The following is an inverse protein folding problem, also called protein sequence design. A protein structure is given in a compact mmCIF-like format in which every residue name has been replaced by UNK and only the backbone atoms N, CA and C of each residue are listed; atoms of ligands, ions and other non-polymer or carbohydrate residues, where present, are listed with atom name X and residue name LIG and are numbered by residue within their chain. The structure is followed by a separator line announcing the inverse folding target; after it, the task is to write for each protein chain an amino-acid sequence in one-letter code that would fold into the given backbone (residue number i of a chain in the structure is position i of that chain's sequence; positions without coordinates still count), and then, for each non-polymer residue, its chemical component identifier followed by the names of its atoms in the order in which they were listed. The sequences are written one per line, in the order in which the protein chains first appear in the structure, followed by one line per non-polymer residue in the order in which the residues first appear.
data_IF_531165976826
#
_entry.id   IF_531165976826
#
_cell.length_a   1.000
_cell.length_b   1.000
_cell.length_c   1.000
_cell.angle_alpha   90.00
_cell.angle_beta   90.00
_cell.angle_gamma   90.00
#
_symmetry.space_group_name_H-M   'P 1'
#
loop_
_entity.id
_entity.type
_entity.pdbx_description
1 polymer ?
#
# COMPACT_ATOMS: atom_id res chain seq x y z
N UNK A 1 -5.15 4.41 -3.46
CA UNK A 1 -3.33 3.91 -4.25
C UNK A 1 -3.44 2.54 -4.89
N UNK A 2 -4.28 1.34 -4.55
CA UNK A 2 -4.60 0.43 -4.62
C UNK A 2 -5.07 0.43 -6.01
N UNK A 3 -6.32 0.98 -6.03
CA UNK A 3 -7.06 1.29 -7.79
C UNK A 3 -5.95 1.49 -8.51
N UNK A 4 -5.32 2.21 -8.53
CA UNK A 4 -4.20 2.56 -9.42
C UNK A 4 -3.67 1.54 -10.50
N UNK A 5 -2.84 0.95 -9.10
CA UNK A 5 -2.18 -0.64 -9.64
C UNK A 5 -3.39 -1.33 -10.45
N UNK A 6 -4.49 -1.61 -9.80
CA UNK A 6 -5.57 -3.12 -10.25
C UNK A 6 -5.95 -2.24 -11.83
N UNK A 7 -5.79 -0.49 -12.19
CA UNK A 7 -6.35 -0.05 -13.06
C UNK A 7 -4.93 -0.68 -14.19
N UNK A 8 -3.99 0.03 -13.76
CA UNK A 8 -2.67 -0.53 -14.94
C UNK A 8 -2.52 -2.12 -15.47
N UNK A 9 -3.32 -3.02 -14.59
CA UNK A 9 -3.23 -4.48 -14.78
C UNK A 9 -4.28 -4.76 -15.75
N UNK A 10 -5.48 -4.10 -15.72
CA UNK A 10 -6.95 -4.13 -16.90
C UNK A 10 -6.23 -4.03 -17.85
N UNK A 11 -5.86 -2.58 -17.87
CA UNK A 11 -5.39 -2.15 -19.14
C UNK A 11 -4.14 -2.61 -19.53
N UNK A 12 -2.92 -2.94 -18.93
CA UNK A 12 -1.88 -3.79 -19.43
C UNK A 12 -1.82 -5.37 -19.81
N UNK A 13 -3.01 -5.80 -19.28
CA UNK A 13 -3.41 -6.92 -19.63
C UNK A 13 -4.22 -7.34 -21.21
N UNK A 14 -4.97 -6.57 -21.26
CA UNK A 14 -6.02 -6.10 -22.62
C UNK A 14 -4.69 -5.56 -23.93
N UNK A 15 -3.28 -4.80 -23.75
CA UNK A 15 -2.55 -4.92 -24.33
C UNK A 15 -1.60 -5.82 -24.30
N UNK A 16 -1.16 -6.83 -23.48
CA UNK A 16 -0.49 -7.92 -23.94
C UNK A 16 -1.40 -9.07 -24.43
N UNK A 17 -2.68 -9.09 -24.08
CA UNK A 17 -3.41 -10.43 -25.02
C UNK A 17 -3.68 -9.79 -26.49
N UNK A 18 -3.17 -8.08 -26.64
CA UNK A 18 -2.89 -8.24 -28.08
C UNK A 18 -1.88 -8.02 -28.78
N UNK A 19 -0.76 -8.81 -27.98
CA UNK A 19 0.56 -8.52 -28.35
C UNK A 19 1.07 -6.95 -28.63
N UNK A 20 0.30 -6.34 -28.06
CA UNK A 20 1.45 -4.87 -28.12
C UNK A 20 2.39 -4.67 -26.79
N UNK A 21 3.39 -4.83 -26.94
CA UNK A 21 4.05 -4.36 -25.50
C UNK A 21 4.41 -2.99 -25.70
N UNK A 22 4.40 -1.99 -26.66
CA UNK A 22 4.66 -0.91 -26.44
C UNK A 22 4.14 -0.27 -25.58
N UNK A 23 2.69 0.21 -25.80
CA UNK A 23 1.92 0.89 -24.17
C UNK A 23 2.08 0.79 -23.08
N UNK A 24 2.49 -0.86 -22.85
CA UNK A 24 2.51 -1.04 -21.07
C UNK A 24 3.59 -0.37 -20.13
N UNK A 25 4.71 0.22 -20.91
CA UNK A 25 5.51 0.93 -20.18
C UNK A 25 5.07 2.80 -20.23
N UNK A 26 4.31 3.07 -20.75
CA UNK A 26 3.60 4.12 -20.64
C UNK A 26 2.25 4.20 -19.60
N UNK A 27 1.35 2.92 -19.82
CA UNK A 27 0.61 3.03 -18.84
C UNK A 27 0.96 2.98 -17.21
N UNK A 28 2.08 2.00 -17.48
CA UNK A 28 2.93 1.84 -15.95
C UNK A 28 3.10 3.23 -15.28
N UNK A 29 3.61 4.00 -16.40
CA UNK A 29 3.73 5.49 -16.08
C UNK A 29 2.97 6.58 -15.47
N UNK A 30 1.76 6.36 -16.29
CA UNK A 30 0.62 7.26 -15.89
C UNK A 30 0.14 7.13 -14.70
N UNK A 31 -0.02 5.43 -14.42
CA UNK A 31 -0.21 5.07 -12.96
C UNK A 31 0.29 5.09 -12.15
N UNK A 32 1.67 5.41 -11.94
CA UNK A 32 2.55 5.84 -11.15
C UNK A 32 2.83 7.46 -10.85
N UNK A 33 2.27 8.29 -11.70
CA UNK A 33 1.92 9.42 -11.48
C UNK A 33 0.69 9.66 -11.14
N UNK A 34 -0.72 9.31 -11.47
CA UNK A 34 -1.31 9.39 -10.70
C UNK A 34 -1.66 8.57 -9.14
N UNK A 35 -1.33 7.16 -8.73
CA UNK A 35 -1.07 6.87 -7.62
C UNK A 35 -0.05 7.66 -7.17
N UNK A 36 1.01 8.15 -7.39
CA UNK A 36 2.14 8.93 -6.79
C UNK A 36 1.61 10.04 -6.43
N UNK A 37 0.81 11.36 -7.11
CA UNK A 37 -0.22 12.01 -6.75
C UNK A 37 -1.11 12.26 -5.75
N UNK A 38 -1.79 11.04 -5.47
CA UNK A 38 -2.97 10.53 -4.26
C UNK A 38 -1.92 9.48 -3.34
N UNK A 39 -0.58 9.40 -3.47
CA UNK A 39 0.19 8.86 -2.42
C UNK A 39 0.71 10.14 -1.33
N UNK A 40 1.38 11.21 -2.15
CA UNK A 40 2.06 12.57 -1.66
C UNK A 40 0.49 13.24 -0.92
N UNK A 41 -1.02 13.03 -1.13
CA UNK A 41 -2.06 13.71 -0.88
C UNK A 41 -2.23 13.01 0.59
N UNK A 42 -2.45 11.51 0.52
CA UNK A 42 -2.43 11.15 1.61
C UNK A 42 -1.53 11.20 2.76
N UNK A 43 -0.21 10.91 2.14
CA UNK A 43 0.82 11.55 3.34
C UNK A 43 0.71 13.16 3.62
N UNK A 44 0.57 13.42 2.96
CA UNK A 44 0.48 15.07 3.62
C UNK A 44 -0.86 15.06 4.89
N UNK A 45 -2.13 14.34 4.26
CA UNK A 45 -3.06 14.13 5.18
C UNK A 45 -2.81 13.98 6.19
N UNK A 46 -1.91 12.75 6.59
CA UNK A 46 -1.70 11.90 7.81
C UNK A 46 -0.53 12.54 8.65
N UNK A 47 0.43 13.54 8.14
CA UNK A 47 1.78 14.19 8.26
C UNK A 47 0.65 15.51 9.10
N UNK A 48 -0.29 16.14 8.72
CA UNK A 48 -0.43 17.36 9.21
C UNK A 48 -2.10 16.94 10.03
N UNK A 49 -2.91 16.03 9.79
CA UNK A 49 -3.83 16.00 10.79
C UNK A 49 -4.27 14.28 11.49
N UNK A 50 -2.91 13.89 11.72
CA UNK A 50 -3.22 12.64 12.45
C UNK A 50 -4.66 12.71 13.35
N UNK A 51 -4.17 13.69 14.49
CA UNK A 51 -5.15 13.77 15.39
C UNK A 51 -6.94 13.00 15.35
N UNK A 52 -6.84 14.50 14.14
CA UNK A 52 -8.80 14.49 13.46
C UNK A 52 -8.83 13.60 12.68
N UNK A 53 -7.85 12.69 12.43
CA UNK A 53 -8.06 11.22 11.47
C UNK A 53 -7.92 9.88 12.81
N UNK A 54 -7.69 9.85 14.10
CA UNK A 54 -7.37 9.24 14.69
C UNK A 54 -8.88 9.34 15.64
N UNK A 55 -9.60 10.67 16.04
CA UNK A 55 -10.63 11.09 16.62
C UNK A 55 -11.84 10.32 16.25
N UNK A 56 -11.49 10.27 15.02
CA UNK A 56 -12.98 9.60 13.75
C UNK A 56 -13.04 8.30 14.08
N UNK A 57 -11.95 7.77 14.54
CA UNK A 57 -11.84 6.08 15.13
C UNK A 57 -11.92 5.43 15.99
N UNK A 58 -11.68 6.66 17.30
CA UNK A 58 -11.47 5.98 18.51
C UNK A 58 -11.70 7.32 19.40
N UNK A 59 -12.45 7.33 20.78
CA UNK A 59 -12.67 8.23 21.87
C UNK A 59 -11.01 7.67 23.13
N UNK A 60 -10.58 7.06 22.83
CA UNK A 60 -9.35 6.60 23.67
C UNK A 60 -8.53 7.80 23.44
N UNK A 61 -7.93 9.02 24.55
CA UNK A 61 -6.63 9.53 24.53
C UNK A 61 -5.80 8.05 24.36
N UNK A 62 -5.75 7.56 24.92
CA UNK A 62 -4.17 6.27 24.94
C UNK A 62 -4.03 5.84 23.51
N UNK A 63 -5.23 5.56 22.95
CA UNK A 63 -5.37 5.19 20.98
C UNK A 63 -4.58 6.39 20.40
N UNK A 64 -5.51 7.23 20.56
CA UNK A 64 -4.98 8.42 19.80
C UNK A 64 -3.44 8.37 19.77
N UNK A 65 -3.22 9.21 21.02
CA UNK A 65 -1.34 8.99 21.26
C UNK A 65 -0.52 8.13 20.42
N UNK A 66 -0.81 6.93 20.80
CA UNK A 66 -0.17 5.60 20.62
C UNK A 66 -0.28 5.66 18.64
N UNK A 67 -1.55 6.16 18.23
CA UNK A 67 -1.66 5.95 16.95
C UNK A 67 -0.97 7.07 16.38
N UNK A 68 -0.77 8.18 17.41
CA UNK A 68 0.05 9.72 16.53
C UNK A 68 0.96 8.97 15.88
N UNK A 69 1.76 8.49 17.35
CA UNK A 69 3.18 7.74 17.28
C UNK A 69 3.80 7.05 16.31
N UNK A 70 2.66 6.24 15.72
CA UNK A 70 2.96 5.73 14.68
C UNK A 70 2.38 6.11 13.11
N UNK A 71 1.40 6.88 12.77
CA UNK A 71 1.01 7.71 11.97
C UNK A 71 2.60 8.41 11.58
N UNK A 72 3.29 8.95 12.03
CA UNK A 72 4.45 10.09 12.28
C UNK A 72 5.27 9.24 11.21
N UNK A 73 5.38 7.44 10.79
CA UNK A 73 6.64 6.67 10.75
C UNK A 73 5.66 5.99 9.15
N UNK A 74 4.64 5.65 9.26
CA UNK A 74 3.95 4.98 8.85
C UNK A 74 3.26 5.85 7.21
N UNK A 75 3.38 7.17 7.33
CA UNK A 75 2.92 7.76 6.52
C UNK A 75 4.22 7.90 5.14
N UNK A 76 5.47 7.33 5.81
CA UNK A 76 6.20 7.23 4.56
C UNK A 76 6.12 6.16 4.02
N UNK A 77 5.70 5.48 4.25
CA UNK A 77 5.53 3.66 3.70
C UNK A 77 4.18 4.06 2.41
N UNK A 78 3.35 5.05 2.48
CA UNK A 78 2.26 5.52 1.51
C UNK A 78 2.84 5.50 0.35
N UNK A 79 4.25 6.36 0.13
CA UNK A 79 4.98 6.51 -1.38
C UNK A 79 5.75 5.33 -1.81
N UNK A 80 6.41 4.82 -0.67
CA UNK A 80 6.72 3.36 -1.01
C UNK A 80 6.54 2.52 -1.80
N UNK A 81 5.25 2.04 -0.74
CA UNK A 81 3.91 0.98 -0.85
C UNK A 81 3.28 1.40 -2.77
N UNK A 82 3.28 2.41 -2.93
CA UNK A 82 2.59 2.81 -4.29
C UNK A 82 3.00 2.26 -5.35
N UNK A 83 4.70 2.82 -5.27
CA UNK A 83 5.67 2.25 -6.42
C UNK A 83 5.38 0.76 -6.26
N UNK A 84 5.67 0.26 -5.26
CA UNK A 84 5.55 -1.31 -5.19
C UNK A 84 4.79 -2.05 -5.44
N UNK A 85 3.64 -1.46 -5.90
CA UNK A 85 2.26 -1.92 -5.54
C UNK A 85 2.19 -1.93 -7.16
N UNK A 86 2.50 -0.60 -8.12
CA UNK A 86 2.09 -0.36 -9.36
C UNK A 86 3.08 -1.44 -9.93
N UNK A 87 4.70 -1.52 -9.33
CA UNK A 87 5.29 -2.28 -9.93
C UNK A 87 5.06 -3.73 -9.93
N UNK A 88 4.17 -4.14 -8.97
CA UNK A 88 3.70 -5.36 -9.07
C UNK A 88 2.54 -5.79 -10.05
N UNK A 89 1.55 -4.93 -10.24
CA UNK A 89 0.46 -4.70 -10.34
C UNK A 89 1.39 -4.97 -12.17
N UNK A 90 2.04 -4.29 -12.71
CA UNK A 90 2.73 -3.91 -13.86
C UNK A 90 2.91 -5.46 -14.08
N UNK A 91 4.04 -6.27 -13.36
CA UNK A 91 4.07 -8.07 -13.74
C UNK A 91 2.68 -8.83 -13.58
N UNK A 92 2.05 -8.90 -12.73
CA UNK A 92 0.61 -9.25 -13.54
C UNK A 92 0.02 -9.27 -14.49
N UNK A 93 0.44 -7.88 -15.17
CA UNK A 93 -0.75 -7.31 -16.54
C UNK A 93 0.50 -8.89 -17.34
N UNK A 94 1.67 -8.51 -17.24
CA UNK A 94 2.59 -9.65 -18.48
C UNK A 94 2.39 -10.96 -18.01
N UNK A 95 1.50 -11.58 -17.39
CA UNK A 95 1.40 -12.96 -16.75
C UNK A 95 2.70 -13.38 -15.99
N UNK A 96 3.65 -12.55 -15.96
CA UNK A 96 4.60 -12.88 -14.61
C UNK A 96 4.51 -12.11 -13.01
N UNK A 97 3.73 -13.67 -12.34
CA UNK A 97 3.14 -13.56 -11.01
C UNK A 97 4.12 -14.13 -9.84
N UNK A 98 5.04 -14.95 -10.53
CA UNK A 98 5.79 -15.32 -9.76
C UNK A 98 6.92 -14.29 -8.76
N UNK A 99 7.31 -13.98 -9.67
CA UNK A 99 8.45 -13.26 -8.95
C UNK A 99 8.08 -11.97 -8.35
N UNK A 100 6.95 -11.90 -7.79
CA UNK A 100 5.88 -10.64 -7.46
C UNK A 100 6.06 -11.31 -6.10
N UNK A 101 5.09 -12.74 -5.94
CA UNK A 101 5.04 -13.34 -4.90
C UNK A 101 6.32 -13.53 -4.04
N UNK A 102 7.19 -14.43 -4.72
CA UNK A 102 8.50 -14.68 -4.41
C UNK A 102 8.95 -13.61 -3.54
N UNK A 103 9.04 -12.06 -3.62
CA UNK A 103 9.38 -11.29 -3.26
C UNK A 103 8.91 -10.77 -1.87
N UNK A 104 7.35 -10.85 -2.01
CA UNK A 104 6.50 -10.47 -1.24
C UNK A 104 6.59 -11.01 0.11
N UNK A 105 6.61 -12.57 -0.07
CA UNK A 105 6.74 -13.47 0.91
C UNK A 105 8.25 -13.60 1.67
N UNK A 106 9.21 -13.23 0.57
CA UNK A 106 10.37 -13.09 1.35
C UNK A 106 10.52 -11.63 2.74
N UNK A 107 9.76 -10.73 2.05
CA UNK A 107 9.59 -9.37 2.64
C UNK A 107 8.35 -9.09 4.11
N UNK A 108 7.57 -10.37 3.88
CA UNK A 108 6.97 -10.39 4.78
C UNK A 108 7.58 -10.88 6.09
N UNK A 109 8.47 -12.34 5.52
CA UNK A 109 9.08 -12.34 6.79
C UNK A 109 10.38 -11.74 7.11
N UNK A 110 10.76 -10.67 6.55
CA UNK A 110 11.56 -10.30 7.10
C UNK A 110 10.80 -9.06 7.95
N UNK A 111 9.37 -8.65 7.80
CA UNK A 111 8.71 -7.68 8.20
C UNK A 111 8.54 -8.00 9.92
N UNK A 112 7.64 -9.92 9.95
CA UNK A 112 7.61 -10.56 10.98
C UNK A 112 8.80 -10.58 11.94
N UNK A 113 9.79 -10.80 11.39
CA UNK A 113 11.02 -11.08 12.23
C UNK A 113 11.28 -9.42 12.78
N UNK A 114 11.43 -8.71 12.12
CA UNK A 114 11.72 -6.98 12.51
C UNK A 114 10.63 -6.74 13.79
N UNK A 115 9.41 -7.18 13.09
CA UNK A 115 8.14 -6.60 14.49
C UNK A 115 8.46 -7.27 15.70
N UNK A 116 9.10 -8.47 15.44
CA UNK A 116 9.29 -9.12 16.73
C UNK A 116 10.61 -8.81 17.59
N UNK A 117 11.86 -8.35 17.13
CA UNK A 117 12.50 -7.73 16.95
C UNK A 117 12.36 -6.38 18.10
N UNK A 118 11.54 -5.23 17.05
CA UNK A 118 11.71 -4.05 17.53
C UNK A 118 10.22 -3.71 18.41
N UNK A 119 9.22 -4.29 18.44
CA UNK A 119 7.94 -4.40 19.44
C UNK A 119 8.41 -5.29 20.79
N UNK A 120 9.09 -6.03 20.53
CA UNK A 120 9.27 -6.87 22.33
C UNK A 120 10.61 -6.81 22.97
N UNK A 121 11.64 -6.02 21.89
CA UNK A 121 12.82 -5.62 22.13
C UNK A 121 13.76 -6.52 22.28
N UNK A 122 13.44 -7.69 21.41
CA UNK A 122 14.65 -9.44 21.30
C UNK A 122 15.72 -8.95 20.65
N UNK A 123 16.62 -9.56 21.03
CA UNK A 123 17.76 -9.65 20.31
C UNK A 123 19.00 -8.56 20.13
N UNK A 124 18.81 -7.26 21.57
CA UNK A 124 19.58 -6.58 21.98
C UNK A 124 18.64 -5.09 20.93
N UNK A 125 17.73 -5.47 20.37
CA UNK A 125 16.87 -4.12 19.97
C UNK A 125 16.30 -3.53 21.10
N UNK A 126 16.28 -1.94 21.17
CA UNK A 126 14.80 -1.54 22.33
C UNK A 126 13.47 -2.15 21.56
N UNK A 127 13.10 -2.17 23.04
CA UNK A 127 11.69 -2.06 22.99
C UNK A 127 10.85 -0.70 22.60
N UNK A 128 10.22 -0.73 21.22
CA UNK A 128 9.60 0.39 20.45
C UNK A 128 8.27 0.08 20.78
N UNK A 129 7.46 -1.02 20.87
CA UNK A 129 5.95 -0.94 20.71
C UNK A 129 5.47 -0.86 19.30
N UNK A 130 4.93 0.09 19.14
CA UNK A 130 3.90 0.28 18.22
C UNK A 130 4.81 1.21 17.54
N UNK A 131 5.83 2.03 17.90
CA UNK A 131 6.65 2.77 16.81
C UNK A 131 7.56 1.55 16.31
N UNK A 132 7.90 0.46 16.98
CA UNK A 132 8.68 -0.63 16.09
C UNK A 132 7.90 -1.41 14.99
N UNK A 133 6.99 -1.59 15.33
CA UNK A 133 5.82 -1.72 14.40
C UNK A 133 6.02 -0.85 12.94
N UNK A 134 5.85 0.41 12.90
CA UNK A 134 5.81 1.44 12.25
C UNK A 134 6.89 1.49 11.22
N UNK A 135 8.89 1.39 12.25
CA UNK A 135 9.70 1.18 11.80
C UNK A 135 10.33 -0.08 11.20
N UNK A 136 9.39 -1.43 11.46
CA UNK A 136 9.71 -2.84 10.53
C UNK A 136 8.81 -2.87 9.52
N UNK A 137 7.60 -2.11 9.59
CA UNK A 137 7.24 -1.68 8.51
C UNK A 137 7.80 -1.21 7.01
N UNK A 138 8.39 -0.07 7.52
CA UNK A 138 9.18 1.17 6.48
C UNK A 138 10.35 0.34 5.91
N UNK A 139 10.82 -0.02 6.80
CA UNK A 139 12.05 -1.15 6.45
C UNK A 139 11.76 -2.07 5.31
N UNK A 140 10.66 -2.99 5.86
CA UNK A 140 10.40 -4.11 5.16
C UNK A 140 10.04 -3.45 3.80
N UNK A 141 9.06 -2.01 3.49
CA UNK A 141 8.68 -1.84 2.37
C UNK A 141 10.06 -0.74 1.39
N UNK A 142 10.88 -1.02 2.03
CA UNK A 142 12.35 0.00 1.51
C UNK A 142 12.84 -1.43 1.11
N UNK A 143 12.97 -2.45 1.57
CA UNK A 143 13.72 -3.73 0.79
C UNK A 143 12.85 -4.35 0.39
N UNK A 144 11.64 -4.88 0.21
CA UNK A 144 10.95 -4.92 -1.29
C UNK A 144 10.88 -4.00 -2.50
N UNK A 145 11.13 -2.95 -2.23
CA UNK A 145 11.30 -1.78 -3.62
C UNK A 145 12.87 -2.21 -3.94
N UNK A 146 13.91 -2.05 -3.22
CA UNK A 146 15.28 -2.46 -3.74
C UNK A 146 15.21 -3.61 -4.72
N UNK A 147 14.56 -4.97 -3.93
CA UNK A 147 14.34 -6.32 -4.56
C UNK A 147 13.96 -6.08 -5.89
N UNK A 148 12.71 -5.37 -6.13
CA UNK A 148 11.89 -5.16 -6.97
C UNK A 148 12.30 -4.28 -8.28
N UNK A 149 13.60 -3.44 -7.93
CA UNK A 149 14.38 -2.63 -8.92
C UNK A 149 15.28 -3.40 -9.02
N UNK A 150 15.78 -4.25 -8.60
CA UNK A 150 17.91 -4.98 -8.83
C UNK A 150 16.41 -6.06 -10.15
N UNK A 151 15.55 -6.64 -9.65
CA UNK A 151 14.68 -8.20 -10.63
C UNK A 151 14.26 -7.70 -11.68
N UNK A 152 13.53 -6.57 -11.83
CA UNK A 152 13.15 -6.07 -12.85
C UNK A 152 14.04 -5.72 -13.85
N UNK A 153 15.12 -4.39 -13.57
CA UNK A 153 15.96 -4.18 -14.18
C UNK A 153 15.61 -2.63 -14.71
N UNK A 154 14.40 -2.29 -14.48
CA UNK A 154 13.72 -1.14 -14.42
C UNK A 154 14.02 0.51 -13.97
N UNK A 155 14.77 0.74 -14.88
CA UNK A 155 14.89 2.44 -14.39
C UNK A 155 13.95 3.44 -14.34
N UNK A 156 13.72 3.78 -13.05
CA UNK A 156 12.22 4.32 -12.78
C UNK A 156 12.26 5.98 -13.63
N UNK A 157 13.62 6.22 -13.78
CA UNK A 157 13.84 7.10 -15.08
C UNK A 157 13.14 7.46 -16.14
N UNK A 158 13.45 5.82 -16.76
CA UNK A 158 12.41 5.41 -18.28
C UNK A 158 10.94 5.73 -18.12
N UNK A 159 10.49 5.56 -17.28
CA UNK A 159 9.04 5.71 -16.78
C UNK A 159 8.41 6.83 -16.52
N UNK A 160 9.75 7.55 -16.27
CA UNK A 160 8.62 9.09 -16.05
C UNK A 160 8.51 9.86 -17.83
N UNK A 161 9.33 8.96 -18.25
CA UNK A 161 8.34 9.85 -20.08
C UNK A 161 7.57 9.16 -20.39
N UNK A 162 6.41 9.85 -20.56
CA UNK A 162 4.99 9.50 -20.78
C UNK A 162 4.27 9.94 -22.03
N UNK A 163 3.93 9.26 -23.12
CA UNK A 163 2.89 10.00 -24.05
C UNK A 163 1.55 10.47 -23.48
N UNK A 164 1.22 11.55 -23.67
CA UNK A 164 -0.54 11.90 -22.98
C UNK A 164 -1.52 11.39 -23.58
N UNK A 165 -1.45 10.54 -24.42
CA UNK A 165 -2.24 9.93 -25.08
C UNK A 165 -2.79 8.72 -24.38
N UNK A 166 -2.14 7.92 -23.82
CA UNK A 166 -2.83 6.92 -22.85
C UNK A 166 -3.25 7.48 -21.96
N UNK A 167 -3.55 8.64 -21.09
CA UNK A 167 -3.41 8.98 -19.82
C UNK A 167 -5.13 8.91 -19.81
N UNK A 168 -6.36 9.81 -21.29
CA UNK A 168 -7.68 9.44 -21.36
C UNK A 168 -8.21 8.47 -21.35
N UNK A 169 -7.33 6.98 -22.02
CA UNK A 169 -7.55 5.95 -21.91
C UNK A 169 -7.65 5.09 -20.75
N UNK A 170 -6.44 5.37 -20.06
CA UNK A 170 -5.93 4.75 -18.48
C UNK A 170 -6.98 5.17 -17.62
N UNK A 171 -7.52 6.65 -17.66
CA UNK A 171 -8.56 7.50 -16.64
C UNK A 171 -9.89 6.39 -16.82
N UNK A 172 -10.16 6.17 -18.18
CA UNK A 172 -11.47 5.53 -18.25
C UNK A 172 -11.66 4.27 -17.63
N UNK A 173 -10.50 3.70 -18.00
CA UNK A 173 -10.44 2.19 -17.68
C UNK A 173 -10.36 2.36 -16.15
N UNK A 174 -9.43 3.07 -15.55
CA UNK A 174 -9.28 2.82 -13.63
C UNK A 174 -9.89 3.57 -13.09
N UNK A 175 -11.20 4.86 -13.51
CA UNK A 175 -12.00 5.11 -12.52
C UNK A 175 -13.09 4.33 -12.23
N UNK A 176 -13.79 3.36 -12.84
CA UNK A 176 -14.68 2.87 -12.21
C UNK A 176 -13.98 1.99 -11.19
N UNK A 177 -12.67 1.29 -11.19
CA UNK A 177 -12.22 0.22 -10.46
C UNK A 177 -11.63 1.23 -9.02
N UNK A 178 -10.92 1.88 -9.35
CA UNK A 178 -10.97 3.52 -8.38
C UNK A 178 -12.08 3.96 -7.48
N UNK A 179 -13.08 4.42 -7.85
CA UNK A 179 -14.35 3.99 -7.31
C UNK A 179 -14.52 2.80 -6.42
N UNK A 180 -14.80 1.82 -7.32
CA UNK A 180 -14.93 0.36 -6.72
C UNK A 180 -13.86 0.34 -5.31
N UNK A 181 -12.81 0.54 -5.11
CA UNK A 181 -11.90 0.51 -4.17
C UNK A 181 -12.16 1.77 -3.00
N UNK A 182 -12.39 3.09 -3.29
CA UNK A 182 -12.82 3.70 -2.34
C UNK A 182 -14.13 3.72 -2.01
N UNK A 183 -15.06 3.12 -2.39
CA UNK A 183 -16.08 2.75 -1.80
C UNK A 183 -15.99 2.07 -0.93
N UNK A 184 -15.09 0.42 -0.96
CA UNK A 184 -15.08 -0.47 -0.24
C UNK A 184 -13.93 0.29 0.87
N UNK A 185 -13.22 1.03 0.66
CA UNK A 185 -12.36 1.88 1.91
C UNK A 185 -13.08 2.67 2.82
N UNK A 186 -14.10 3.18 2.12
CA UNK A 186 -15.02 3.81 3.47
C UNK A 186 -15.59 2.70 3.82
N UNK A 187 -16.32 1.89 3.64
CA UNK A 187 -17.36 0.72 4.27
C UNK A 187 -16.31 0.32 5.19
N UNK A 188 -14.70 -0.02 4.92
CA UNK A 188 -13.84 -0.60 6.44
C UNK A 188 -13.85 0.51 7.07
N UNK A 189 -13.49 1.93 6.73
CA UNK A 189 -13.59 3.02 7.67
C UNK A 189 -14.75 3.15 8.71
N UNK A 190 -15.78 2.98 8.02
CA UNK A 190 -16.82 3.03 8.85
C UNK A 190 -17.16 1.87 9.72
N UNK A 191 -16.74 0.96 9.09
CA UNK A 191 -16.69 -0.36 10.14
C UNK A 191 -16.09 0.00 11.24
N UNK A 192 -14.72 0.01 11.19
CA UNK A 192 -13.61 0.31 12.15
C UNK A 192 -13.87 1.16 13.05
N UNK A 193 -14.79 2.60 12.61
CA UNK A 193 -15.29 3.38 13.77
C UNK A 193 -16.44 3.42 14.67
N UNK A 194 -17.15 2.36 14.04
CA UNK A 194 -18.39 2.12 14.62
C UNK A 194 -17.97 1.05 15.70
N UNK A 195 -16.47 -0.21 15.44
CA UNK A 195 -16.16 -1.04 16.56
C UNK A 195 -15.25 -0.04 17.31
N UNK A 196 -14.28 1.03 17.32
CA UNK A 196 -13.53 1.35 17.99
C UNK A 196 -14.25 2.35 19.24
N UNK A 197 -15.40 2.69 18.14
CA UNK A 197 -16.78 3.08 19.65
C UNK A 197 -17.13 2.55 20.80
N UNK A 198 -17.29 1.29 20.21
CA UNK A 198 -17.79 0.10 20.92
C UNK A 198 -16.79 -0.30 21.88
N UNK A 199 -15.24 -0.04 22.09
CA UNK A 199 -14.19 -0.79 22.32
C UNK A 199 -13.40 -1.43 21.63
N UNK A 200 -12.21 -1.80 22.60
CA UNK A 200 -11.51 -2.08 22.18
C UNK A 200 -11.03 -3.81 21.74
N UNK A 201 -12.36 -4.34 22.59
CA UNK A 201 -12.37 -5.96 22.83
C UNK A 201 -13.12 -6.24 21.36
N UNK A 202 -14.15 -5.52 21.21
CA UNK A 202 -15.13 -5.32 19.84
C UNK A 202 -13.87 -5.50 18.25
N UNK A 203 -12.87 -4.30 18.52
CA UNK A 203 -12.19 -3.90 17.22
C UNK A 203 -10.80 -5.07 17.31
N UNK A 204 -10.52 -6.07 18.67
CA UNK A 204 -9.61 -6.64 18.43
C UNK A 204 -10.09 -8.10 17.98
N UNK A 205 -11.61 -8.54 18.37
CA UNK A 205 -12.77 -9.62 17.76
C UNK A 205 -12.38 -9.84 16.32
N UNK A 206 -12.83 -8.31 15.35
CA UNK A 206 -12.71 -7.94 14.35
C UNK A 206 -11.94 -8.30 13.73
N UNK A 207 -10.48 -7.72 14.10
CA UNK A 207 -9.06 -7.69 13.33
C UNK A 207 -8.91 -9.15 13.24
N UNK A 208 -9.28 -10.34 14.08
CA UNK A 208 -9.13 -11.45 14.30
C UNK A 208 -9.72 -12.25 12.89
N UNK A 209 -11.12 -11.59 13.01
CA UNK A 209 -12.11 -12.42 12.07
C UNK A 209 -11.70 -11.74 10.84
N UNK A 210 -11.41 -10.80 10.29
CA UNK A 210 -10.88 -10.26 8.97
C UNK A 210 -9.81 -11.41 8.50
N UNK A 211 -8.76 -11.14 9.26
CA UNK A 211 -7.78 -11.92 8.97
C UNK A 211 -7.78 -13.82 9.26
N UNK A 212 -8.55 -13.88 9.16
CA UNK A 212 -9.90 -15.95 8.96
C UNK A 212 -10.24 -15.37 7.87
N UNK A 213 -10.71 -14.60 7.22
CA UNK A 213 -11.82 -14.51 6.36
C UNK A 213 -10.83 -13.90 5.33
N UNK A 214 -9.81 -13.84 5.32
CA UNK A 214 -8.57 -13.05 4.67
C UNK A 214 -7.85 -14.29 3.52
N UNK A 215 -8.22 -15.33 4.61
CA UNK A 215 -7.27 -16.58 4.30
C UNK A 215 -8.68 -17.98 3.55
N UNK A 216 -9.46 -17.39 3.92
CA UNK A 216 -10.53 -18.57 3.19
C UNK A 216 -10.94 -18.74 1.16
#
# INVERSE_FOLDING_TARGET
VVGAGEGAVVMGSQYWGKNKLEPIPHIIGVALRFGGTLAVLMFGIVLFFPHQLLSLLSNSPTVIEEGEKYFQIICFTYIIFTITNILVASLRSIGVVKIGYMISGSTLIINVCLNYCLIYGHFGCPELGVRGAAIATLVSRCVELKFKEHKLNLSLRKLVHIDTSYVQDYMHVSLPVLINQALWGVAQMVQTGILGHLGGDATAANAIAVQVYQVL
#
